data_IF_155821508764
#
_entry.id   IF_155821508764
#
_cell.length_a   1.000
_cell.length_b   1.000
_cell.length_c   1.000
_cell.angle_alpha   90.00
_cell.angle_beta   90.00
_cell.angle_gamma   90.00
#
_symmetry.space_group_name_H-M   'P 1'
#
loop_
_entity.id
_entity.type
_entity.pdbx_description
1 polymer ?
#
# COMPACT_ATOMS: atom_id res chain seq x y z
N UNK A 1 10.09 28.17 4.16
CA UNK A 1 9.51 27.45 3.03
C UNK A 1 10.02 26.25 3.58
N UNK A 2 8.93 25.31 4.11
CA UNK A 2 9.06 23.67 4.30
C UNK A 2 9.43 22.80 3.36
N UNK A 3 10.37 21.88 3.22
CA UNK A 3 10.65 20.92 2.32
C UNK A 3 9.65 20.00 1.99
N UNK A 4 9.56 20.22 0.59
CA UNK A 4 8.69 19.42 0.37
C UNK A 4 9.48 18.04 -0.11
N UNK A 5 8.47 16.86 0.38
CA UNK A 5 8.45 15.76 0.36
C UNK A 5 8.64 15.12 -1.29
N UNK A 6 9.95 14.57 -1.52
CA UNK A 6 9.81 14.36 -3.51
C UNK A 6 9.65 12.61 -3.42
N UNK A 7 9.88 11.96 -2.14
CA UNK A 7 9.54 10.24 -2.98
C UNK A 7 7.97 9.75 -1.75
N UNK A 8 7.27 9.41 -2.37
CA UNK A 8 6.16 8.66 -1.89
C UNK A 8 5.81 7.41 -2.24
N UNK A 9 5.36 6.68 -1.38
CA UNK A 9 4.78 4.86 -1.36
C UNK A 9 3.49 5.04 -0.55
N UNK A 10 2.81 4.38 -1.79
CA UNK A 10 1.30 4.06 -1.77
C UNK A 10 1.30 2.68 -1.74
N UNK A 11 0.53 1.75 -0.97
CA UNK A 11 -0.60 0.54 -0.92
C UNK A 11 -1.52 0.84 -1.73
N UNK A 12 -1.86 -0.03 -3.11
CA UNK A 12 -3.34 -0.47 -3.83
C UNK A 12 -3.44 -1.90 -3.12
N UNK A 13 -4.66 -1.75 -2.60
CA UNK A 13 -5.00 -3.41 -2.59
C UNK A 13 -6.11 -3.71 -3.48
N UNK A 14 -5.71 -4.73 -4.13
CA UNK A 14 -6.71 -5.33 -5.04
C UNK A 14 -8.25 -5.40 -4.79
N UNK A 15 -9.51 -5.15 -5.21
CA UNK A 15 -10.98 -5.47 -4.33
C UNK A 15 -11.04 -7.18 -4.79
N UNK A 16 -11.39 -7.82 -3.64
CA UNK A 16 -12.20 -8.76 -3.80
C UNK A 16 -13.37 -9.71 -3.13
N UNK A 17 -13.92 -10.66 -3.34
CA UNK A 17 -15.31 -10.63 -2.75
C UNK A 17 -14.56 -11.43 -1.66
N UNK A 18 -13.84 -12.20 -1.34
CA UNK A 18 -13.37 -13.30 -0.30
C UNK A 18 -11.26 -12.00 0.48
N UNK A 19 -12.00 -11.38 0.92
CA UNK A 19 -10.97 -10.87 1.57
C UNK A 19 -10.64 -10.91 2.74
N UNK A 20 -9.22 -10.75 3.06
CA UNK A 20 -8.47 -11.75 4.38
C UNK A 20 -9.21 -11.04 5.47
N UNK A 21 -10.11 -11.11 5.97
CA UNK A 21 -10.55 -9.22 7.23
C UNK A 21 -9.67 -9.84 8.46
N UNK A 22 -9.28 -11.71 8.79
CA UNK A 22 -8.48 -11.75 9.83
C UNK A 22 -6.67 -11.63 9.49
N UNK A 23 -6.81 -11.39 8.90
CA UNK A 23 -5.06 -10.72 8.44
C UNK A 23 -4.73 -9.65 7.79
N UNK A 24 -5.23 -8.65 7.38
CA UNK A 24 -5.25 -7.42 6.63
C UNK A 24 -6.18 -6.72 7.03
N UNK A 25 -5.40 -5.67 8.30
CA UNK A 25 -6.33 -4.27 8.45
C UNK A 25 -5.77 -3.16 7.89
N UNK A 26 -6.89 -1.98 7.85
CA UNK A 26 -6.23 -1.37 7.75
C UNK A 26 -6.27 0.27 8.88
N UNK A 27 -5.78 0.69 9.02
CA UNK A 27 -5.34 1.55 10.00
C UNK A 27 -6.36 2.92 9.46
N UNK A 28 -7.36 3.61 10.88
CA UNK A 28 -8.21 4.82 10.53
C UNK A 28 -6.99 5.94 10.00
N UNK A 29 -5.87 6.00 10.19
CA UNK A 29 -5.00 7.31 9.31
C UNK A 29 -5.23 6.81 7.91
N UNK A 30 -5.46 6.04 7.02
CA UNK A 30 -5.74 5.42 5.66
C UNK A 30 -3.98 5.48 5.47
N UNK A 31 -3.23 5.41 5.95
CA UNK A 31 -1.57 5.49 5.99
C UNK A 31 -0.86 4.09 6.18
N UNK A 32 -1.69 3.20 7.38
CA UNK A 32 -1.22 2.10 8.08
C UNK A 32 -2.30 1.01 7.52
N UNK A 33 -1.39 -0.01 7.53
CA UNK A 33 -1.39 -1.64 6.87
C UNK A 33 -0.92 -2.52 7.67
N UNK A 34 -1.57 -3.46 8.36
CA UNK A 34 -1.22 -4.24 9.45
C UNK A 34 -1.30 -5.89 8.63
N UNK A 35 -0.71 -6.37 8.89
CA UNK A 35 -0.88 -7.93 8.24
C UNK A 35 -0.31 -8.97 9.67
N UNK A 36 -1.54 -9.86 9.77
CA UNK A 36 -1.79 -10.76 10.43
C UNK A 36 -1.57 -12.52 10.17
N UNK A 37 -0.68 -13.20 10.36
CA UNK A 37 -0.58 -14.41 10.02
C UNK A 37 -0.97 -15.72 10.34
N UNK A 38 -1.79 -16.55 10.31
CA UNK A 38 -1.91 -17.56 10.83
C UNK A 38 -0.11 -18.15 11.65
N UNK A 39 -0.32 -18.32 13.14
CA UNK A 39 0.88 -19.37 13.49
C UNK A 39 0.73 -20.94 12.71
N UNK A 40 1.86 -21.02 12.27
CA UNK A 40 2.65 -22.82 11.73
C UNK A 40 2.15 -23.73 12.87
N UNK A 41 1.27 -24.56 12.84
CA UNK A 41 0.84 -25.06 13.74
C UNK A 41 2.11 -26.51 13.96
N UNK A 42 3.05 -26.65 12.77
CA UNK A 42 3.90 -27.64 12.68
C UNK A 42 4.99 -27.27 13.26
N UNK A 43 4.98 -26.20 14.14
CA UNK A 43 6.43 -26.05 14.82
C UNK A 43 6.96 -26.23 15.85
N UNK A 44 5.56 -27.42 16.40
CA UNK A 44 5.74 -27.94 17.97
C UNK A 44 5.77 -26.36 18.81
N UNK A 45 5.82 -27.17 20.10
CA UNK A 45 5.10 -26.27 21.41
C UNK A 45 5.65 -24.73 21.20
N UNK A 46 6.94 -24.88 20.99
CA UNK A 46 7.59 -23.42 20.89
C UNK A 46 8.00 -22.75 19.23
N UNK A 47 6.75 -22.17 19.24
CA UNK A 47 6.73 -21.59 18.19
C UNK A 47 6.86 -19.78 18.21
N UNK A 48 8.22 -19.13 17.80
CA UNK A 48 8.78 -17.62 17.82
C UNK A 48 8.36 -17.63 16.62
N UNK A 49 7.87 -17.61 16.05
CA UNK A 49 7.54 -17.23 14.40
C UNK A 49 6.76 -15.09 14.41
N UNK A 50 7.35 -14.36 14.03
CA UNK A 50 6.78 -13.30 14.02
C UNK A 50 5.51 -13.47 13.47
N UNK A 51 4.47 -13.08 13.53
CA UNK A 51 3.16 -13.04 12.90
C UNK A 51 2.35 -11.81 12.52
N UNK A 52 3.04 -10.90 13.45
CA UNK A 52 2.17 -9.42 13.25
C UNK A 52 3.53 -8.70 12.55
N UNK A 53 2.80 -7.86 11.37
CA UNK A 53 3.61 -6.91 11.12
C UNK A 53 2.75 -5.69 10.53
N UNK A 54 3.47 -4.30 10.64
CA UNK A 54 2.71 -2.81 10.79
C UNK A 54 3.53 -2.21 9.83
N UNK A 55 2.84 -1.62 9.17
CA UNK A 55 3.82 -0.97 7.65
C UNK A 55 2.82 0.34 7.72
N UNK A 56 3.50 1.65 7.80
CA UNK A 56 2.87 2.87 7.57
C UNK A 56 3.49 3.55 6.22
N UNK A 57 3.02 4.11 5.69
CA UNK A 57 3.07 4.62 4.13
C UNK A 57 2.73 6.09 4.14
N UNK A 58 2.62 6.56 2.81
CA UNK A 58 2.20 7.75 1.87
C UNK A 58 0.96 7.98 2.06
N UNK A 59 -0.25 6.45 1.80
CA UNK A 59 -1.47 6.27 1.94
C UNK A 59 -1.52 5.03 1.67
N UNK A 60 -3.01 4.33 1.71
CA UNK A 60 -3.60 2.90 1.59
C UNK A 60 -4.74 3.18 0.77
N UNK A 61 -5.09 2.51 -0.32
CA UNK A 61 -5.79 2.66 -0.92
C UNK A 61 -6.48 0.92 -0.98
N UNK A 62 -7.96 1.14 -0.96
CA UNK A 62 -8.78 -0.01 -0.55
C UNK A 62 -9.90 0.16 -1.43
N UNK A 63 -10.75 -0.59 -2.39
CA UNK A 63 -11.61 -0.55 -3.55
C UNK A 63 -12.11 0.86 -3.94
N UNK A 64 -10.83 1.14 -3.80
CA UNK A 64 -10.58 2.68 -4.61
C UNK A 64 -10.80 2.52 -6.63
N UNK A 65 -11.67 3.50 -7.31
CA UNK A 65 -11.59 3.79 -8.01
C UNK A 65 -10.17 4.37 -9.14
N UNK A 66 -10.43 4.13 -10.55
CA UNK A 66 -8.88 4.31 -11.00
C UNK A 66 -8.71 6.34 -10.92
N UNK A 67 -10.09 7.09 -11.02
CA UNK A 67 -10.01 8.25 -10.99
C UNK A 67 -9.55 8.80 -9.83
N UNK A 68 -9.74 8.07 -8.45
CA UNK A 68 -8.83 8.06 -7.18
C UNK A 68 -7.59 7.39 -6.97
N UNK A 69 -7.32 6.52 -7.66
CA UNK A 69 -5.95 6.45 -7.61
C UNK A 69 -5.24 7.44 -8.11
N UNK A 70 -5.29 8.09 -9.58
CA UNK A 70 -4.61 8.59 -10.24
C UNK A 70 -4.86 10.18 -9.39
N UNK A 71 -5.80 10.59 -9.59
CA UNK A 71 -5.80 11.86 -8.22
C UNK A 71 -4.74 11.69 -7.16
N UNK A 72 -4.83 10.75 -6.35
CA UNK A 72 -3.93 10.60 -4.93
C UNK A 72 -2.35 10.36 -5.61
N UNK A 73 -1.95 9.40 -6.76
CA UNK A 73 -0.56 9.34 -6.83
C UNK A 73 -0.23 9.79 -7.86
N UNK A 74 -0.81 10.52 -8.92
CA UNK A 74 0.17 10.78 -9.98
C UNK A 74 -0.36 11.91 -10.21
N UNK A 75 -1.21 12.80 -10.14
CA UNK A 75 -1.85 14.07 -10.46
C UNK A 75 -0.42 15.12 -10.06
N UNK A 76 -0.08 15.27 -9.25
CA UNK A 76 1.10 16.29 -8.56
C UNK A 76 1.77 15.78 -9.64
N UNK A 77 2.86 14.68 -9.53
CA UNK A 77 4.04 14.47 -10.31
C UNK A 77 3.46 14.74 -12.15
N UNK A 78 2.29 14.78 -12.54
CA UNK A 78 2.10 14.86 -13.70
C UNK A 78 2.27 16.54 -13.78
N UNK A 79 1.63 17.46 -12.87
CA UNK A 79 1.42 18.82 -12.91
C UNK A 79 3.11 19.66 -12.81
N UNK A 80 3.27 18.69 -12.05
CA UNK A 80 4.77 19.37 -11.79
C UNK A 80 5.69 19.05 -12.73
N UNK A 81 5.69 17.62 -13.84
CA UNK A 81 6.18 17.60 -15.13
C UNK A 81 5.97 18.42 -16.09
N UNK A 82 4.68 19.36 -16.35
CA UNK A 82 4.63 20.69 -17.03
C UNK A 82 5.41 21.70 -16.85
N UNK A 83 5.87 21.97 -15.54
CA UNK A 83 6.65 23.00 -14.80
C UNK A 83 8.35 22.29 -15.01
N UNK A 84 8.67 21.63 -15.83
CA UNK A 84 9.90 21.01 -16.27
C UNK A 84 10.69 19.96 -14.89
N UNK A 85 9.81 19.81 -14.32
CA UNK A 85 10.74 18.62 -13.55
C UNK A 85 10.43 17.36 -13.78
N UNK A 86 11.38 16.53 -13.35
CA UNK A 86 11.18 15.04 -13.70
C UNK A 86 10.60 14.67 -12.62
N UNK A 87 9.72 13.45 -13.19
CA UNK A 87 8.47 12.43 -12.37
C UNK A 87 8.42 11.25 -13.04
N UNK A 88 8.78 10.24 -12.01
CA UNK A 88 9.00 8.50 -11.79
C UNK A 88 7.82 8.19 -11.31
N UNK A 89 6.58 7.35 -11.72
CA UNK A 89 5.99 6.69 -10.90
C UNK A 89 5.76 5.20 -11.75
N UNK A 90 6.02 4.93 -10.27
CA UNK A 90 6.52 2.96 -10.67
C UNK A 90 5.42 2.39 -10.37
N UNK A 91 4.75 0.87 -10.60
CA UNK A 91 3.84 0.32 -10.23
C UNK A 91 4.47 -1.18 -9.70
N UNK A 92 4.78 -1.40 -8.67
CA UNK A 92 5.56 -2.53 -7.99
C UNK A 92 4.27 -3.59 -7.11
N UNK A 93 4.67 -5.00 -7.56
CA UNK A 93 3.97 -6.37 -6.97
C UNK A 93 3.97 -7.33 -7.47
N UNK A 94 3.03 -8.18 -6.87
CA UNK A 94 3.49 -9.89 -7.48
C UNK A 94 2.58 -9.96 -8.78
N UNK A 95 2.89 -10.57 -9.96
CA UNK A 95 2.10 -11.01 -10.78
C UNK A 95 -0.03 -11.14 -9.93
N UNK A 96 -0.50 -10.63 -11.31
CA UNK A 96 -1.88 -10.69 -10.56
C UNK A 96 -2.62 -9.61 -9.63
N UNK A 97 -1.63 -8.86 -9.07
CA UNK A 97 -1.30 -8.09 -8.05
C UNK A 97 -2.58 -6.61 -8.08
N UNK A 98 -2.84 -6.41 -10.04
CA UNK A 98 -3.38 -4.96 -10.66
C UNK A 98 -2.32 -3.86 -11.02
N UNK A 99 -0.88 -4.22 -11.45
CA UNK A 99 0.01 -3.43 -12.15
C UNK A 99 -0.63 -3.10 -13.88
N UNK A 100 -1.04 -3.58 -14.27
CA UNK A 100 -1.60 -3.61 -15.64
C UNK A 100 -3.20 -3.61 -15.23
#
# INVERSE_FOLDING_TARGET
MGTRKKVHAFVRVKPTDDFAHEMIRYGDDKRSIDIHLKKDIRRGVVNNQQIDWSFKLDGVLHDASQDLVYETVAKDVVSQALNGYNGTIMCYGQTGAGKT
#
